data_IF_417077454926
#
_entry.id   IF_417077454926
#
_cell.length_a   1.000
_cell.length_b   1.000
_cell.length_c   1.000
_cell.angle_alpha   90.00
_cell.angle_beta   90.00
_cell.angle_gamma   90.00
#
_symmetry.space_group_name_H-M   'P 1'
#
loop_
_entity.id
_entity.type
_entity.pdbx_description
1 polymer ?
#
# COMPACT_ATOMS: atom_id res chain seq x y z
N UNK A 1 -7.15 -6.50 4.85
CA UNK A 1 -6.75 -5.90 3.82
C UNK A 1 -7.76 -6.13 2.91
N UNK A 2 -7.85 -4.70 2.46
CA UNK A 2 -9.39 -4.89 0.99
C UNK A 2 -8.27 -4.63 -0.54
N UNK A 3 -8.45 -5.30 -1.45
CA UNK A 3 -7.96 -5.50 -2.47
C UNK A 3 -8.58 -5.49 -3.62
N UNK A 4 -8.02 -4.41 -4.45
CA UNK A 4 -8.95 -3.53 -5.62
C UNK A 4 -8.10 -4.00 -7.11
N UNK A 5 -9.09 -4.81 -7.52
CA UNK A 5 -8.36 -5.28 -8.29
C UNK A 5 -8.68 -5.15 -9.96
N UNK A 6 -7.74 -4.18 -10.66
CA UNK A 6 -7.96 -3.23 -12.07
C UNK A 6 -8.32 -4.42 -13.03
N UNK A 7 -7.85 -5.47 -12.49
CA UNK A 7 -8.41 -6.99 -14.01
C UNK A 7 -9.69 -7.23 -14.08
N UNK A 8 -10.47 -7.16 -12.92
CA UNK A 8 -11.66 -7.38 -12.59
C UNK A 8 -12.44 -6.79 -12.15
N UNK A 9 -11.84 -5.25 -12.15
CA UNK A 9 -12.47 -3.85 -12.22
C UNK A 9 -12.30 -2.92 -12.48
N UNK A 10 -12.85 -2.66 -13.59
CA UNK A 10 -12.63 -1.26 -14.58
C UNK A 10 -12.45 0.01 -13.54
N UNK A 11 -13.16 -0.05 -12.92
CA UNK A 11 -13.53 0.87 -11.90
C UNK A 11 -12.77 0.63 -10.70
N UNK A 12 -12.25 0.30 -10.52
CA UNK A 12 -10.79 -0.83 -8.81
C UNK A 12 -10.57 0.73 -8.32
N UNK A 13 -9.76 1.31 -9.35
CA UNK A 13 -9.01 3.10 -8.90
C UNK A 13 -9.97 4.21 -8.37
N UNK A 14 -11.16 3.74 -8.78
CA UNK A 14 -12.29 4.80 -8.53
C UNK A 14 -12.89 4.39 -7.15
N UNK A 15 -13.50 3.22 -7.11
CA UNK A 15 -13.47 2.42 -5.53
C UNK A 15 -12.79 1.96 -4.68
N UNK A 16 -11.26 2.26 -4.89
CA UNK A 16 -10.21 2.37 -3.82
C UNK A 16 -10.39 4.10 -3.43
N UNK A 17 -10.73 4.99 -4.15
CA UNK A 17 -9.94 6.24 -3.87
C UNK A 17 -11.61 6.91 -2.96
N UNK A 18 -12.77 6.29 -3.36
CA UNK A 18 -13.89 6.54 -3.20
C UNK A 18 -14.19 5.76 -1.21
N UNK A 19 -13.24 4.67 -1.11
CA UNK A 19 -13.54 3.66 0.22
C UNK A 19 -12.70 4.87 0.78
N UNK A 20 -11.33 5.26 0.21
CA UNK A 20 -9.79 5.75 1.06
C UNK A 20 -10.83 7.52 1.72
N UNK A 21 -11.71 7.91 0.87
CA UNK A 21 -11.87 9.77 1.72
C UNK A 21 -12.84 8.92 2.49
N UNK A 22 -13.79 7.58 2.28
CA UNK A 22 -14.69 7.65 3.07
C UNK A 22 -13.94 7.36 4.64
N UNK A 23 -12.57 5.97 4.50
CA UNK A 23 -12.31 5.85 6.10
C UNK A 23 -11.61 6.62 6.46
N UNK A 24 -11.55 8.17 5.39
CA UNK A 24 -10.47 9.06 5.91
C UNK A 24 -11.78 9.92 6.63
N UNK A 25 -12.61 9.99 6.62
CA UNK A 25 -13.88 10.74 7.42
C UNK A 25 -14.04 10.40 8.96
N UNK A 26 -13.47 10.88 9.90
CA UNK A 26 -13.39 10.43 11.08
C UNK A 26 -12.05 9.67 11.71
N UNK A 27 -11.42 9.26 9.89
CA UNK A 27 -10.15 7.94 10.24
C UNK A 27 -8.64 8.84 10.59
N UNK A 28 -7.68 8.30 11.09
CA UNK A 28 -6.36 8.69 11.26
C UNK A 28 -5.42 8.14 9.94
N UNK A 29 -5.13 9.02 8.74
CA UNK A 29 -4.22 8.12 7.82
C UNK A 29 -3.25 7.72 8.79
N UNK A 30 -2.70 6.49 9.01
CA UNK A 30 -1.50 6.07 9.44
C UNK A 30 0.14 6.25 8.25
N UNK A 31 -0.69 5.99 6.72
CA UNK A 31 0.22 6.04 5.51
C UNK A 31 -1.33 7.12 4.78
N UNK A 32 -0.40 8.02 4.38
CA UNK A 32 -1.82 8.53 3.33
C UNK A 32 -1.71 7.27 1.96
N UNK A 33 -2.89 7.38 1.40
CA UNK A 33 -3.02 6.64 -0.27
C UNK A 33 -2.08 7.60 -1.16
N UNK A 34 -1.06 6.84 -1.39
CA UNK A 34 0.12 7.44 -2.49
C UNK A 34 0.40 6.49 -3.09
N UNK A 35 1.23 7.09 -4.17
CA UNK A 35 2.00 6.40 -4.90
C UNK A 35 3.66 6.10 -4.29
N UNK A 36 4.35 4.78 -4.10
CA UNK A 36 5.44 4.22 -2.79
C UNK A 36 6.21 3.63 -4.04
N UNK A 37 7.66 3.93 -4.05
CA UNK A 37 8.41 3.08 -4.68
C UNK A 37 8.24 1.46 -4.86
N UNK A 38 7.27 1.09 -3.81
CA UNK A 38 7.08 -0.38 -4.01
C UNK A 38 5.79 -0.59 -4.72
N UNK A 39 4.75 0.31 -4.09
CA UNK A 39 3.41 0.14 -5.33
C UNK A 39 2.74 1.45 -5.70
N UNK A 40 2.22 1.90 -6.73
CA UNK A 40 1.64 3.02 -7.46
C UNK A 40 0.54 3.72 -6.70
N UNK A 41 0.06 2.59 -5.70
CA UNK A 41 -1.34 3.04 -5.02
C UNK A 41 -1.07 2.15 -3.66
N UNK A 42 -0.41 3.16 -2.49
CA UNK A 42 -1.13 1.96 -1.02
C UNK A 42 -1.43 3.04 -0.03
N UNK A 43 -2.18 2.40 0.79
CA UNK A 43 -2.67 3.51 1.64
C UNK A 43 -2.65 2.76 3.37
N UNK A 44 -3.03 2.99 4.53
CA UNK A 44 -2.91 2.81 5.51
C UNK A 44 -3.86 3.26 6.15
N UNK A 45 -4.44 3.58 7.19
CA UNK A 45 -5.99 3.91 7.68
C UNK A 45 -6.37 3.56 8.71
N UNK A 46 -6.58 4.06 10.21
CA UNK A 46 -6.99 3.48 10.72
C UNK A 46 -8.74 4.42 10.99
N UNK A 47 -9.84 3.55 11.22
CA UNK A 47 -11.09 4.23 10.64
C UNK A 47 -11.27 4.81 12.20
N UNK A 48 -12.79 5.81 12.10
CA UNK A 48 -13.39 6.41 13.36
C UNK A 48 -13.73 5.22 14.01
N UNK A 49 -14.21 4.12 13.92
CA UNK A 49 -14.23 2.74 14.91
C UNK A 49 -13.09 2.56 15.60
N UNK A 50 -11.75 2.51 15.49
CA UNK A 50 -10.24 1.88 15.35
C UNK A 50 -10.12 1.05 15.03
N UNK A 51 -10.76 0.55 13.72
CA UNK A 51 -10.54 -0.50 12.78
C UNK A 51 -9.12 -0.06 12.00
N UNK A 52 -7.83 -0.73 11.58
CA UNK A 52 -7.03 -0.54 10.95
C UNK A 52 -7.27 -1.22 9.08
N UNK A 53 -7.09 -0.72 8.21
CA UNK A 53 -7.83 -0.75 7.10
C UNK A 53 -6.15 -0.69 5.75
N UNK A 54 -5.40 -2.04 5.75
CA UNK A 54 -4.72 -1.46 4.87
C UNK A 54 -5.35 -1.71 3.28
N UNK A 55 -5.00 -0.92 2.44
CA UNK A 55 -5.62 -0.68 1.02
C UNK A 55 -4.78 -0.97 -0.01
N UNK A 56 -4.37 -1.68 -0.64
CA UNK A 56 -3.67 -2.65 -1.64
C UNK A 56 -4.33 -2.49 -2.85
N UNK A 57 -3.61 -1.81 -4.23
CA UNK A 57 -4.43 -2.05 -5.73
C UNK A 57 -3.40 -3.89 -5.46
N UNK A 58 -4.32 -4.64 -6.57
CA UNK A 58 -4.24 -6.03 -6.77
C UNK A 58 -2.49 -5.69 -7.33
N UNK A 59 -2.24 -4.87 -8.31
CA UNK A 59 -0.81 -4.39 -8.54
C UNK A 59 0.24 -4.33 -7.32
N UNK A 60 0.35 -5.30 -6.07
CA UNK A 60 1.03 -5.49 -5.57
C UNK A 60 1.44 -7.08 -6.18
N UNK A 61 1.17 -7.19 -7.04
CA UNK A 61 1.63 -8.40 -7.97
C UNK A 61 2.83 -7.41 -9.06
N UNK A 62 2.16 -6.61 -9.38
CA UNK A 62 3.36 -5.43 -10.18
C UNK A 62 4.58 -5.26 -9.29
N UNK A 63 4.35 -5.03 -8.22
CA UNK A 63 5.48 -4.71 -7.38
C UNK A 63 6.65 -5.94 -7.71
N UNK A 64 6.61 -7.26 -7.58
CA UNK A 64 7.28 -8.38 -8.70
C UNK A 64 7.49 -8.23 -9.28
N UNK A 65 7.50 -6.74 -10.44
CA UNK A 65 8.16 -6.46 -11.73
C UNK A 65 9.69 -6.03 -11.63
N UNK A 66 9.70 -5.51 -10.03
CA UNK A 66 11.21 -5.38 -10.37
C UNK A 66 11.90 -6.76 -10.47
N UNK A 67 13.19 -6.81 -10.44
CA UNK A 67 14.10 -7.88 -10.17
C UNK A 67 14.00 -9.04 -8.92
N UNK A 68 13.92 -9.50 -9.25
CA UNK A 68 13.98 -10.91 -8.04
C UNK A 68 14.49 -10.26 -6.66
N UNK A 69 15.44 -9.79 -6.76
CA UNK A 69 16.40 -8.78 -5.98
C UNK A 69 15.86 -7.80 -5.26
N UNK A 70 15.40 -6.91 -6.03
CA UNK A 70 14.95 -5.28 -5.71
C UNK A 70 13.96 -5.75 -4.82
N UNK A 71 12.85 -6.36 -5.13
CA UNK A 71 11.53 -6.97 -4.35
C UNK A 71 11.91 -7.76 -3.09
N UNK A 72 13.11 -8.92 -3.30
CA UNK A 72 13.52 -9.36 -1.94
C UNK A 72 14.37 -8.68 -0.65
N UNK A 73 14.69 -7.56 -1.29
CA UNK A 73 15.33 -6.37 -0.43
C UNK A 73 14.09 -5.88 0.29
N UNK A 74 13.37 -5.21 -0.72
CA UNK A 74 12.19 -4.40 -0.20
C UNK A 74 11.37 -5.78 0.68
N UNK A 75 11.17 -6.96 0.01
CA UNK A 75 10.19 -7.94 1.38
C UNK A 75 10.65 -7.96 2.72
N UNK A 76 11.83 -7.84 2.69
CA UNK A 76 12.93 -8.36 3.45
C UNK A 76 13.10 -7.45 4.82
N UNK A 77 13.14 -6.35 3.78
CA UNK A 77 13.16 -4.74 5.00
C UNK A 77 11.62 -4.78 5.54
N UNK A 78 10.86 -5.14 4.62
CA UNK A 78 9.12 -4.62 5.51
C UNK A 78 9.23 -5.84 6.15
N UNK A 79 9.35 -7.15 6.45
CA UNK A 79 9.14 -7.89 7.31
C UNK A 79 9.75 -7.99 8.36
N UNK A 80 10.94 -6.94 8.62
CA UNK A 80 11.90 -6.89 9.46
C UNK A 80 11.27 -6.00 10.32
N UNK A 81 10.58 -4.61 9.91
CA UNK A 81 10.29 -3.49 10.09
C UNK A 81 8.66 -3.87 11.36
N UNK A 82 9.11 -3.01 12.53
CA UNK A 82 8.27 -3.16 13.62
C UNK A 82 7.42 -2.14 13.68
N UNK A 83 7.65 -1.05 12.53
CA UNK A 83 7.11 0.22 12.41
C UNK A 83 7.55 0.71 10.83
N UNK A 84 6.29 0.87 10.09
CA UNK A 84 6.87 1.04 8.75
C UNK A 84 7.18 2.23 8.69
N UNK A 85 8.96 1.93 7.66
CA UNK A 85 9.58 3.01 6.75
C UNK A 85 9.96 2.77 5.71
N UNK A 86 9.13 4.29 4.99
CA UNK A 86 9.17 4.59 3.76
C UNK A 86 10.63 4.77 3.29
N UNK A 87 11.28 5.54 4.25
CA UNK A 87 12.49 5.34 3.42
C UNK A 87 14.02 4.75 3.28
N UNK A 88 13.64 3.92 4.28
CA UNK A 88 14.29 2.49 4.49
C UNK A 88 13.76 1.36 3.76
N UNK A 89 12.49 1.34 3.18
CA UNK A 89 11.51 0.20 1.95
C UNK A 89 12.21 1.24 0.42
N UNK A 90 12.42 2.34 0.48
CA UNK A 90 12.67 3.13 -0.53
C UNK A 90 14.58 2.61 -1.25
N UNK A 91 15.62 2.56 0.00
CA UNK A 91 16.87 2.06 0.49
C UNK A 91 17.17 0.79 0.01
N UNK A 92 15.85 0.36 0.35
CA UNK A 92 15.95 -1.16 0.10
C UNK A 92 15.81 -1.48 -1.66
N UNK A 93 14.89 -0.78 -1.88
CA UNK A 93 14.82 -0.95 -3.27
C UNK A 93 15.42 -0.78 -4.16
N UNK A 94 16.50 0.75 -4.16
CA UNK A 94 17.62 0.72 -4.42
C UNK A 94 18.60 0.58 -4.45
N UNK A 95 18.54 -0.46 -3.62
CA UNK A 95 20.11 -1.37 -2.95
C UNK A 95 20.87 -1.76 -3.82
#
# INVERSE_FOLDING_TARGET
>A
MLNFDPSKDKDARKNLDALWEKLSDGGEPLMPLDTYPFSDRYGWIKDKYGVTWQIVPVDLDTMMQGSEEEVSRVTKAFLKMKKFDLATLKTAYEG
#
